data_IF_414666912084
#
_entry.id   IF_414666912084
#
_cell.length_a   1.000
_cell.length_b   1.000
_cell.length_c   1.000
_cell.angle_alpha   90.00
_cell.angle_beta   90.00
_cell.angle_gamma   90.00
#
_symmetry.space_group_name_H-M   'P 1'
#
loop_
_entity.id
_entity.type
_entity.pdbx_description
1 polymer ?
#
# COMPACT_ATOMS: atom_id res chain seq x y z
N UNK A 1 -21.19 10.98 -15.38
CA UNK A 1 -20.13 9.89 -14.87
C UNK A 1 -19.17 11.09 -14.25
N UNK A 2 -18.61 10.43 -13.48
CA UNK A 2 -17.90 10.51 -12.36
C UNK A 2 -16.00 10.84 -13.09
N UNK A 3 -15.38 12.34 -12.34
CA UNK A 3 -14.31 12.72 -12.91
C UNK A 3 -13.22 12.63 -11.89
N UNK A 4 -11.97 12.19 -12.12
CA UNK A 4 -11.00 12.50 -11.03
C UNK A 4 -10.13 13.26 -11.96
N UNK A 5 -9.90 14.43 -11.57
CA UNK A 5 -8.59 15.05 -11.96
C UNK A 5 -7.34 15.17 -11.01
N UNK A 6 -6.36 14.99 -11.61
CA UNK A 6 -5.26 14.63 -10.31
C UNK A 6 -3.92 15.93 -11.09
N UNK A 7 -3.78 16.46 -10.37
CA UNK A 7 -2.52 17.53 -10.48
C UNK A 7 -0.91 17.15 -9.44
N UNK A 8 0.04 16.68 -10.23
CA UNK A 8 1.62 16.37 -10.05
C UNK A 8 1.98 17.66 -9.67
N UNK A 9 2.26 17.81 -8.29
CA UNK A 9 2.79 19.68 -8.08
C UNK A 9 4.56 19.18 -8.07
N UNK A 10 4.37 17.95 -8.13
CA UNK A 10 6.50 17.55 -8.14
C UNK A 10 6.32 18.34 -9.74
N UNK A 11 5.75 17.92 -10.54
CA UNK A 11 5.98 17.92 -12.14
C UNK A 11 5.72 19.51 -12.81
N UNK A 12 4.46 19.74 -12.46
CA UNK A 12 3.94 21.26 -12.45
C UNK A 12 4.56 22.40 -12.38
N UNK A 13 4.92 22.83 -13.43
CA UNK A 13 5.96 24.70 -13.36
C UNK A 13 5.39 25.58 -13.91
N UNK A 14 4.26 25.77 -13.10
CA UNK A 14 2.92 26.86 -13.70
C UNK A 14 3.63 28.36 -14.52
N UNK A 15 4.71 28.53 -13.78
CA UNK A 15 5.93 29.84 -14.22
C UNK A 15 6.41 29.48 -15.45
N UNK A 16 6.47 28.01 -15.70
CA UNK A 16 7.80 27.52 -16.75
C UNK A 16 6.50 27.17 -18.30
N UNK A 17 5.34 26.91 -17.92
CA UNK A 17 4.88 26.50 -18.85
C UNK A 17 3.83 27.24 -19.67
N UNK A 18 3.63 28.63 -20.26
CA UNK A 18 2.55 29.57 -20.27
C UNK A 18 1.17 28.89 -20.39
N UNK A 19 0.64 28.28 -19.18
CA UNK A 19 -0.34 27.75 -19.13
C UNK A 19 -1.78 27.11 -19.95
N UNK A 20 -0.94 26.24 -20.83
CA UNK A 20 -1.73 25.44 -21.67
C UNK A 20 -3.19 24.68 -21.60
N UNK A 21 -3.00 24.25 -19.93
CA UNK A 21 -4.38 23.62 -19.95
C UNK A 21 -5.36 24.40 -19.37
N UNK A 22 -4.90 25.52 -19.19
CA UNK A 22 -6.01 26.84 -19.10
C UNK A 22 -6.06 27.37 -20.65
N UNK A 23 -5.42 27.75 -21.43
CA UNK A 23 -5.78 28.28 -22.37
C UNK A 23 -6.30 27.23 -24.01
N UNK A 24 -5.68 25.92 -23.52
CA UNK A 24 -6.81 25.16 -24.62
C UNK A 24 -7.67 24.23 -23.95
N UNK A 25 -8.32 24.50 -22.82
CA UNK A 25 -9.65 23.99 -22.23
C UNK A 25 -10.67 24.55 -22.92
N UNK A 26 -11.79 23.58 -23.76
CA UNK A 26 -12.78 23.97 -23.66
C UNK A 26 -13.83 24.62 -23.50
N UNK A 27 -13.97 24.27 -21.80
CA UNK A 27 -14.76 24.77 -20.70
C UNK A 27 -14.69 26.36 -20.68
N UNK A 28 -12.65 26.24 -20.60
CA UNK A 28 -12.84 28.18 -20.25
C UNK A 28 -12.20 28.86 -21.30
N UNK A 29 -12.72 28.43 -22.20
CA UNK A 29 -12.84 29.16 -23.67
C UNK A 29 -14.42 29.25 -23.94
N UNK A 30 -15.03 28.88 -23.48
CA UNK A 30 -16.50 28.89 -23.12
C UNK A 30 -17.32 30.17 -21.85
N UNK A 31 -15.64 30.61 -21.29
CA UNK A 31 -16.77 30.94 -20.08
C UNK A 31 -16.80 30.09 -18.65
N UNK A 32 -16.55 29.12 -18.89
CA UNK A 32 -16.72 28.46 -17.85
C UNK A 32 -16.20 28.21 -17.02
N UNK A 33 -15.29 28.40 -15.73
CA UNK A 33 -14.09 28.02 -14.65
C UNK A 33 -13.85 26.92 -14.77
N UNK A 34 -13.64 25.85 -15.58
CA UNK A 34 -13.20 24.50 -15.04
C UNK A 34 -12.22 24.38 -14.69
N UNK A 35 -10.95 25.64 -14.84
CA UNK A 35 -9.59 25.42 -14.53
C UNK A 35 -9.46 26.88 -13.89
N UNK A 36 -9.28 27.00 -12.86
CA UNK A 36 -8.29 28.14 -12.28
C UNK A 36 -7.17 28.20 -11.75
N UNK A 37 -6.75 29.35 -11.28
CA UNK A 37 -5.48 29.99 -10.93
C UNK A 37 -5.71 30.79 -9.81
N UNK A 38 -6.02 30.28 -8.45
CA UNK A 38 -5.81 31.20 -7.41
C UNK A 38 -4.68 31.92 -7.01
N UNK A 39 -4.42 32.93 -7.41
CA UNK A 39 -2.90 33.83 -6.50
C UNK A 39 -2.68 33.69 -5.22
N UNK A 40 -3.61 33.15 -4.38
CA UNK A 40 -3.86 32.91 -3.05
C UNK A 40 -3.25 31.44 -2.58
N UNK A 41 -3.49 30.49 -3.67
CA UNK A 41 -3.65 28.93 -3.13
C UNK A 41 -2.26 28.41 -4.37
N UNK A 42 -1.11 28.83 -4.17
CA UNK A 42 0.07 28.61 -4.37
C UNK A 42 0.52 28.70 -6.00
N UNK A 43 -0.14 29.15 -6.94
CA UNK A 43 -0.36 29.99 -8.32
C UNK A 43 -0.78 28.17 -9.27
N UNK A 44 -0.92 27.25 -8.89
CA UNK A 44 -0.98 25.82 -9.07
C UNK A 44 -2.30 25.61 -9.79
N UNK A 45 -2.84 25.21 -11.07
CA UNK A 45 -3.86 24.98 -11.43
C UNK A 45 -4.66 24.09 -11.01
N UNK A 46 -6.29 25.04 -10.54
CA UNK A 46 -7.39 23.85 -9.77
C UNK A 46 -8.15 23.41 -10.98
N UNK A 47 -8.67 22.38 -10.82
CA UNK A 47 -9.51 21.54 -11.81
C UNK A 47 -10.86 21.41 -11.39
N UNK A 48 -12.00 22.33 -11.39
CA UNK A 48 -13.41 21.77 -11.12
C UNK A 48 -13.96 20.83 -11.61
N UNK A 49 -13.85 19.45 -11.03
CA UNK A 49 -14.30 17.96 -11.54
C UNK A 49 -15.64 17.92 -12.32
N UNK A 50 -16.61 18.46 -11.27
CA UNK A 50 -17.78 19.13 -12.02
C UNK A 50 -18.12 19.79 -13.17
N UNK A 51 -17.23 21.08 -13.54
CA UNK A 51 -17.39 21.67 -14.40
C UNK A 51 -16.56 20.60 -15.75
N UNK A 52 -15.51 19.27 -15.46
CA UNK A 52 -14.49 19.73 -16.75
C UNK A 52 -14.64 18.68 -17.99
N UNK A 53 -16.15 18.39 -17.93
CA UNK A 53 -16.11 17.48 -19.30
C UNK A 53 -15.70 16.03 -19.65
N UNK A 54 -14.30 16.00 -19.25
CA UNK A 54 -13.37 15.12 -19.40
C UNK A 54 -12.89 14.92 -20.72
N UNK A 55 -12.63 15.66 -21.48
CA UNK A 55 -11.60 15.84 -22.66
C UNK A 55 -10.28 15.40 -23.02
N UNK A 56 -9.58 15.40 -21.49
CA UNK A 56 -7.80 15.10 -21.34
C UNK A 56 -7.21 16.21 -22.89
N UNK A 57 -7.44 17.16 -23.15
CA UNK A 57 -6.72 18.19 -23.95
C UNK A 57 -5.87 18.40 -22.84
N UNK A 58 -5.85 19.06 -21.94
CA UNK A 58 -5.12 19.76 -21.03
C UNK A 58 -3.94 19.02 -20.59
N UNK A 59 -4.09 17.34 -20.23
CA UNK A 59 -3.11 16.18 -19.93
C UNK A 59 -2.68 16.13 -21.23
N UNK A 60 -2.92 16.46 -22.63
CA UNK A 60 -2.15 15.95 -23.52
C UNK A 60 -1.21 17.40 -23.89
N UNK A 61 -1.76 18.71 -23.72
CA UNK A 61 -0.75 19.75 -24.25
C UNK A 61 -0.29 20.53 -22.63
N UNK A 62 0.05 19.36 -21.66
CA UNK A 62 0.99 20.08 -20.44
C UNK A 62 2.48 19.40 -21.19
N UNK A 63 3.40 20.16 -21.54
CA UNK A 63 4.92 19.77 -21.37
C UNK A 63 5.22 19.11 -20.37
N UNK A 64 4.99 19.17 -19.05
CA UNK A 64 5.25 18.27 -18.15
C UNK A 64 4.66 17.12 -17.91
N UNK A 65 3.57 16.77 -18.29
CA UNK A 65 2.46 15.89 -18.22
C UNK A 65 2.24 15.92 -17.07
N UNK A 66 2.09 16.99 -15.82
CA UNK A 66 1.60 16.51 -14.71
C UNK A 66 0.32 16.79 -14.52
N UNK A 67 -0.78 16.82 -15.30
CA UNK A 67 -2.37 16.23 -14.94
C UNK A 67 -2.96 14.92 -15.53
N UNK A 68 -3.83 14.36 -15.09
CA UNK A 68 -4.13 12.90 -14.82
C UNK A 68 -5.98 13.35 -14.90
N UNK A 69 -6.71 12.94 -16.37
CA UNK A 69 -8.20 12.97 -15.87
C UNK A 69 -8.51 11.81 -15.99
N UNK A 70 -9.44 11.10 -15.75
CA UNK A 70 -10.07 10.23 -15.38
C UNK A 70 -11.55 10.21 -15.90
N UNK A 71 -12.43 9.45 -16.68
CA UNK A 71 -14.08 9.62 -16.42
C UNK A 71 -14.27 7.85 -15.55
N UNK A 72 -14.49 7.89 -14.73
CA UNK A 72 -15.22 6.92 -13.60
C UNK A 72 -16.77 6.74 -13.55
N UNK A 73 -17.02 5.53 -13.55
CA UNK A 73 -18.49 5.43 -13.15
C UNK A 73 -19.20 6.19 -12.31
N UNK A 74 -20.08 6.62 -11.95
CA UNK A 74 -21.24 7.47 -11.33
C UNK A 74 -21.29 6.70 -9.85
N UNK A 75 -21.46 5.42 -9.97
CA UNK A 75 -21.68 4.51 -8.92
C UNK A 75 -20.27 4.53 -8.14
N UNK A 76 -18.95 4.75 -8.34
CA UNK A 76 -17.93 4.97 -7.85
C UNK A 76 -17.61 6.17 -6.79
N UNK A 77 -18.49 7.31 -7.54
CA UNK A 77 -18.62 8.05 -6.57
C UNK A 77 -19.01 8.66 -5.11
N UNK A 78 -20.29 7.63 -5.23
CA UNK A 78 -20.52 7.37 -3.69
C UNK A 78 -19.63 6.47 -3.44
N UNK A 79 -18.99 5.71 -3.38
CA UNK A 79 -18.02 4.88 -2.82
C UNK A 79 -16.35 5.48 -2.06
N UNK A 80 -17.04 7.20 -2.20
CA UNK A 80 -15.40 7.53 -2.10
C UNK A 80 -15.11 7.39 -0.73
N UNK A 81 -13.95 6.79 -0.13
CA UNK A 81 -13.90 6.48 1.12
C UNK A 81 -12.60 7.92 1.75
N UNK A 82 -12.00 8.06 0.92
CA UNK A 82 -10.84 8.82 0.82
C UNK A 82 -10.30 9.46 0.27
N UNK A 83 -9.99 11.34 0.54
CA UNK A 83 -9.49 11.55 -1.02
C UNK A 83 -7.93 13.00 0.39
N UNK A 84 -6.90 12.95 -0.31
CA UNK A 84 -5.62 13.66 0.43
C UNK A 84 -6.42 15.33 0.19
N UNK A 85 -6.83 15.98 -0.94
CA UNK A 85 -6.65 17.10 -1.31
C UNK A 85 -7.21 17.56 -2.61
N UNK A 86 -7.78 18.59 -2.90
CA UNK A 86 -8.33 18.66 -3.96
C UNK A 86 -7.38 18.33 -5.29
N UNK A 87 -7.71 17.77 -6.01
CA UNK A 87 -6.88 17.44 -7.21
C UNK A 87 -5.95 16.31 -7.15
N UNK A 88 -6.01 15.36 -5.78
CA UNK A 88 -5.23 14.79 -5.27
C UNK A 88 -5.57 13.36 -5.28
N UNK A 89 -4.69 12.00 -5.06
CA UNK A 89 -5.37 10.54 -4.78
C UNK A 89 -6.69 10.33 -3.99
N UNK A 90 -7.63 9.51 -4.83
CA UNK A 90 -8.86 9.32 -4.44
C UNK A 90 -8.86 7.86 -4.15
N UNK A 91 -9.25 7.33 -3.02
CA UNK A 91 -9.83 5.65 -2.50
C UNK A 91 -10.97 5.48 -2.36
N UNK A 92 -11.69 4.52 -3.05
CA UNK A 92 -12.89 3.76 -3.31
C UNK A 92 -12.69 2.39 -2.42
N UNK A 93 -13.55 2.53 -1.48
CA UNK A 93 -14.19 1.50 -0.75
C UNK A 93 -13.00 0.88 0.16
N UNK A 94 -12.87 0.27 0.86
CA UNK A 94 -12.21 -0.33 1.80
C UNK A 94 -11.96 -1.74 2.09
N UNK A 95 -10.59 -2.51 2.13
CA UNK A 95 -11.04 -4.11 2.32
C UNK A 95 -11.69 -4.14 3.82
N UNK A 96 -12.15 -5.42 3.89
CA UNK A 96 -13.07 -5.90 5.21
C UNK A 96 -12.52 -6.59 5.74
N UNK A 97 -11.52 -6.37 7.05
CA UNK A 97 -10.52 -6.81 7.86
C UNK A 97 -11.98 -8.40 8.37
N UNK A 98 -11.51 -10.00 8.55
CA UNK A 98 -12.31 -10.72 8.69
C UNK A 98 -11.91 -11.63 10.04
N UNK A 99 -12.73 -11.29 11.45
CA UNK A 99 -12.24 -12.50 12.47
C UNK A 99 -11.52 -13.84 11.64
N UNK A 100 -10.19 -14.47 12.43
CA UNK A 100 -10.03 -15.56 12.31
C UNK A 100 -8.88 -15.74 11.23
N UNK A 101 -8.93 -14.86 9.86
CA UNK A 101 -8.40 -15.14 8.26
C UNK A 101 -7.45 -13.89 8.49
N UNK A 102 -6.60 -13.97 7.54
CA UNK A 102 -5.99 -13.07 6.80
C UNK A 102 -6.56 -12.63 5.43
N UNK A 103 -6.58 -11.45 5.50
CA UNK A 103 -7.52 -10.34 4.04
C UNK A 103 -5.98 -10.09 3.53
N UNK A 104 -5.67 -10.53 2.33
CA UNK A 104 -4.21 -9.81 1.24
C UNK A 104 -4.73 -8.81 1.00
N UNK A 105 -3.96 -7.89 0.04
CA UNK A 105 -3.90 -6.97 -0.34
C UNK A 105 -2.98 -6.78 -1.67
N UNK A 106 -3.66 -6.86 -2.78
CA UNK A 106 -3.01 -7.07 -3.62
C UNK A 106 -2.90 -6.02 -5.02
N UNK A 107 -1.86 -5.46 -5.43
CA UNK A 107 -2.27 -4.51 -6.79
C UNK A 107 -0.93 -3.48 -6.62
N UNK A 108 -1.03 -2.49 -7.79
CA UNK A 108 0.32 -1.70 -8.11
C UNK A 108 0.64 -0.68 -7.15
N UNK A 109 1.72 -0.08 -7.29
CA UNK A 109 2.03 0.90 -5.94
C UNK A 109 1.17 2.59 -6.91
N UNK A 110 1.00 3.33 -5.49
CA UNK A 110 0.48 4.16 -5.90
C UNK A 110 -1.30 4.48 -6.16
N UNK A 111 -2.03 2.73 -5.80
CA UNK A 111 -3.54 2.71 -5.66
C UNK A 111 -3.78 2.54 -4.30
N UNK A 112 -3.07 3.02 -3.50
CA UNK A 112 -3.70 3.33 -2.31
C UNK A 112 -4.38 2.11 -0.47
N UNK A 113 -2.94 0.97 -1.25
CA UNK A 113 -2.76 0.17 -0.35
C UNK A 113 -2.62 0.25 0.99
N UNK A 114 -1.23 1.61 1.14
CA UNK A 114 -0.61 1.74 2.42
C UNK A 114 -2.02 2.46 2.97
N UNK A 115 -2.43 3.45 2.05
CA UNK A 115 -3.74 4.13 2.53
C UNK A 115 -4.67 3.49 3.68
N UNK A 116 -5.48 2.37 2.42
CA UNK A 116 -6.35 1.48 3.29
C UNK A 116 -5.88 0.99 4.63
N UNK A 117 -4.58 0.55 4.97
CA UNK A 117 -4.36 0.49 5.81
C UNK A 117 -3.95 1.25 7.19
N UNK A 118 -3.67 2.37 6.54
CA UNK A 118 -3.59 3.82 7.59
C UNK A 118 -5.04 4.20 8.16
N UNK A 119 -5.94 4.17 7.31
CA UNK A 119 -7.55 4.11 7.34
C UNK A 119 -7.67 3.33 8.53
N UNK A 120 -7.64 1.39 8.50
CA UNK A 120 -8.11 0.97 9.11
C UNK A 120 -7.10 0.89 10.81
N UNK A 121 -5.97 1.21 10.45
CA UNK A 121 -5.13 1.52 11.34
C UNK A 121 -5.79 2.98 12.81
N UNK A 122 -6.79 3.82 12.02
CA UNK A 122 -7.09 4.77 12.82
C UNK A 122 -6.18 6.13 12.86
N UNK A 123 -4.58 6.11 11.90
CA UNK A 123 -4.22 6.85 11.69
C UNK A 123 -4.37 8.21 11.07
N UNK A 124 -5.49 7.62 9.91
CA UNK A 124 -5.73 8.96 9.38
C UNK A 124 -7.42 8.47 9.22
N UNK A 125 -8.84 9.13 8.90
CA UNK A 125 -9.87 9.14 9.17
C UNK A 125 -10.58 9.24 8.03
N UNK A 126 -11.28 8.52 7.40
CA UNK A 126 -12.16 8.55 6.00
C UNK A 126 -12.82 9.92 5.94
N UNK A 127 -12.60 10.53 5.07
CA UNK A 127 -13.54 11.89 4.92
C UNK A 127 -14.51 11.71 3.67
N UNK A 128 -14.39 10.48 3.12
CA UNK A 128 -15.82 10.21 2.07
C UNK A 128 -15.44 11.50 0.98
N UNK A 129 -14.45 11.66 0.83
CA UNK A 129 -14.47 12.43 -0.57
C UNK A 129 -14.28 14.26 -0.10
N UNK A 130 -14.82 14.57 1.04
CA UNK A 130 -14.72 15.98 1.34
C UNK A 130 -14.04 16.35 2.11
N UNK A 131 -12.81 17.47 1.07
CA UNK A 131 -11.37 17.91 1.96
C UNK A 131 -12.03 18.74 2.59
N UNK A 132 -12.48 20.06 2.43
CA UNK A 132 -12.86 21.24 2.70
C UNK A 132 -13.43 21.24 4.37
N UNK A 133 -14.62 20.05 4.50
CA UNK A 133 -15.60 20.04 5.24
C UNK A 133 -15.54 18.46 5.76
N UNK A 134 -14.14 18.04 6.33
CA UNK A 134 -14.12 16.44 6.46
C UNK A 134 -15.47 16.15 7.93
N UNK A 135 -16.11 15.22 7.22
CA UNK A 135 -17.45 14.61 8.19
C UNK A 135 -16.70 14.33 9.56
N UNK A 136 -17.61 14.18 10.68
CA UNK A 136 -17.33 13.52 11.47
C UNK A 136 -17.07 12.20 11.83
N UNK A 137 -16.43 11.66 13.18
CA UNK A 137 -16.89 9.85 13.23
C UNK A 137 -18.13 9.77 12.93
N UNK A 138 -18.61 10.19 13.43
CA UNK A 138 -20.30 9.62 13.50
C UNK A 138 -20.89 9.66 12.28
N UNK A 139 -20.82 10.29 11.58
CA UNK A 139 -21.28 10.29 9.95
C UNK A 139 -20.63 9.42 9.41
N UNK A 140 -18.96 9.40 9.30
CA UNK A 140 -17.99 8.50 8.71
C UNK A 140 -18.75 6.94 8.81
N UNK A 141 -19.28 6.78 10.44
CA UNK A 141 -19.75 5.09 10.92
C UNK A 141 -21.54 5.03 10.15
N UNK A 142 -22.18 6.15 9.88
CA UNK A 142 -23.37 6.04 9.16
C UNK A 142 -23.24 6.26 8.36
N UNK A 143 -22.41 6.32 7.08
CA UNK A 143 -22.00 6.17 5.66
C UNK A 143 -21.92 4.31 5.32
N UNK A 144 -20.96 3.70 6.25
CA UNK A 144 -20.96 2.55 6.43
C UNK A 144 -21.83 1.52 7.10
N UNK A 145 -23.15 2.32 7.36
CA UNK A 145 -24.24 1.52 7.66
C UNK A 145 -24.76 0.46 7.07
N UNK A 146 -25.09 -0.99 8.06
CA UNK A 146 -25.57 -2.39 7.07
C UNK A 146 -24.25 -3.15 7.19
N UNK A 147 -22.83 -2.28 6.40
CA UNK A 147 -21.74 -3.64 6.60
C UNK A 147 -20.62 -3.77 7.99
N UNK A 148 -19.92 -4.57 7.92
CA UNK A 148 -18.57 -5.23 8.84
C UNK A 148 -18.22 -3.83 8.86
N UNK A 149 -17.68 -2.88 8.02
CA UNK A 149 -17.18 -1.49 8.72
C UNK A 149 -17.54 -1.06 9.85
N UNK A 150 -19.34 -0.81 9.40
CA UNK A 150 -20.14 -0.08 10.54
C UNK A 150 -19.74 -0.18 11.80
N UNK A 151 -19.71 -1.76 12.13
CA UNK A 151 -18.99 -1.96 13.35
C UNK A 151 -17.09 -1.69 13.85
N UNK A 152 -16.56 -2.36 12.77
CA UNK A 152 -15.12 -1.94 13.16
C UNK A 152 -15.01 -0.22 13.05
N UNK A 153 -15.63 0.40 12.22
CA UNK A 153 -15.52 1.77 12.59
C UNK A 153 -16.09 2.71 14.22
N UNK A 154 -17.34 1.96 14.77
CA UNK A 154 -17.91 2.51 15.33
C UNK A 154 -16.67 2.18 16.87
N UNK A 155 -15.92 0.59 16.80
CA UNK A 155 -15.45 -0.01 18.22
C UNK A 155 -14.18 0.66 18.47
N UNK A 156 -13.57 1.25 16.72
CA UNK A 156 -11.85 2.11 16.83
C UNK A 156 -12.45 3.26 17.64
N UNK A 157 -13.35 3.83 17.08
CA UNK A 157 -13.47 5.25 17.70
C UNK A 157 -14.09 5.22 19.05
N UNK A 158 -14.70 4.05 19.66
CA UNK A 158 -14.58 3.59 20.83
C UNK A 158 -13.93 3.37 22.05
N UNK A 159 -12.86 2.86 21.11
CA UNK A 159 -11.37 2.84 21.60
C UNK A 159 -11.55 0.82 22.16
N UNK A 160 -12.60 0.33 21.46
CA UNK A 160 -12.70 -1.21 21.88
C UNK A 160 -12.53 -1.91 20.76
N UNK A 161 -11.39 -1.59 20.23
CA UNK A 161 -10.68 -1.94 19.20
C UNK A 161 -9.21 -1.90 19.03
N UNK A 162 -8.30 -2.31 19.42
CA UNK A 162 -7.09 -2.00 19.14
C UNK A 162 -6.22 -2.47 17.95
N UNK A 163 -5.24 -1.79 17.47
CA UNK A 163 -4.70 -2.33 16.36
C UNK A 163 -3.26 -2.23 16.79
N UNK A 164 -2.47 -3.16 16.14
CA UNK A 164 -1.17 -3.32 15.90
C UNK A 164 -0.84 -2.60 13.89
N UNK A 165 -0.13 -1.93 14.03
CA UNK A 165 0.30 -2.07 12.32
C UNK A 165 1.81 -1.40 12.36
N UNK A 166 2.10 -2.40 11.13
CA UNK A 166 3.51 -2.41 10.64
C UNK A 166 3.61 -1.64 9.46
N UNK A 167 3.82 -0.33 9.36
CA UNK A 167 4.35 0.50 8.21
C UNK A 167 5.58 -0.04 7.24
N UNK A 168 5.17 0.61 5.99
CA UNK A 168 6.20 0.16 5.01
C UNK A 168 7.14 0.75 4.67
N UNK A 169 7.88 1.86 5.68
CA UNK A 169 8.83 2.52 5.80
C UNK A 169 9.70 2.39 6.91
N UNK A 170 10.48 1.26 7.02
CA UNK A 170 11.12 0.85 8.34
C UNK A 170 12.67 1.80 8.72
N UNK A 171 12.83 2.56 7.74
CA UNK A 171 13.70 3.09 7.75
C UNK A 171 13.62 4.68 8.77
N UNK A 172 13.09 5.11 9.23
CA UNK A 172 11.97 5.71 10.29
C UNK A 172 12.45 5.17 11.42
N UNK A 173 11.93 3.98 11.75
CA UNK A 173 12.13 3.23 13.22
C UNK A 173 13.50 3.50 14.00
N UNK A 174 14.54 3.80 13.96
CA UNK A 174 15.91 4.00 14.56
C UNK A 174 15.87 5.02 14.62
N UNK A 175 15.07 6.16 14.05
CA UNK A 175 15.32 7.52 14.23
C UNK A 175 14.20 7.63 15.45
N UNK A 176 13.42 7.00 15.54
CA UNK A 176 12.02 7.57 16.82
C UNK A 176 12.79 6.30 17.90
N UNK A 177 13.31 5.23 17.85
CA UNK A 177 12.96 3.85 19.10
C UNK A 177 14.44 4.00 19.07
N UNK A 178 15.44 4.15 19.93
CA UNK A 178 16.82 3.55 20.47
C UNK A 178 16.60 2.46 21.53
N UNK A 179 17.29 1.78 21.66
CA UNK A 179 18.00 1.05 22.93
C UNK A 179 18.52 -0.53 21.79
N UNK A 180 18.62 -1.33 22.55
CA UNK A 180 19.01 -2.87 21.93
C UNK A 180 17.48 -3.55 21.85
N UNK A 181 17.54 -4.79 21.19
CA UNK A 181 16.33 -5.08 20.58
C UNK A 181 15.90 -6.08 21.32
N UNK A 182 16.78 -6.64 22.24
CA UNK A 182 15.82 -7.78 23.12
C UNK A 182 15.22 -6.78 24.00
N UNK A 183 15.77 -5.55 24.85
CA UNK A 183 14.63 -4.63 25.75
C UNK A 183 13.58 -4.29 24.93
N UNK A 184 13.87 -3.82 23.78
CA UNK A 184 12.68 -3.26 23.38
C UNK A 184 11.77 -4.35 22.97
N UNK A 185 11.98 -5.25 22.78
CA UNK A 185 10.97 -6.99 21.99
C UNK A 185 10.53 -6.89 24.00
N UNK A 186 10.97 -7.15 24.61
CA UNK A 186 10.52 -7.68 26.24
C UNK A 186 9.62 -6.81 26.56
N UNK A 187 9.94 -5.08 26.08
CA UNK A 187 9.12 -4.11 26.39
C UNK A 187 7.71 -4.09 25.51
N UNK A 188 7.94 -4.53 24.55
CA UNK A 188 6.32 -4.49 23.75
C UNK A 188 5.57 -5.72 23.69
N UNK A 189 6.30 -7.12 24.73
CA UNK A 189 5.46 -8.00 24.78
C UNK A 189 4.50 -8.20 26.05
N UNK A 190 3.44 -8.15 24.96
CA UNK A 190 1.94 -7.38 26.02
C UNK A 190 1.55 -9.41 26.25
N UNK A 191 1.89 -9.86 25.19
CA UNK A 191 1.19 -11.84 24.94
C UNK A 191 2.55 -12.51 25.98
N UNK A 192 3.33 -12.22 26.38
CA UNK A 192 4.18 -13.33 26.52
C UNK A 192 4.65 -14.06 25.78
N UNK A 193 4.53 -13.64 24.31
CA UNK A 193 5.39 -15.06 23.41
C UNK A 193 6.83 -14.12 23.16
N UNK A 194 7.31 -13.44 23.60
CA UNK A 194 8.70 -12.81 22.88
C UNK A 194 9.58 -14.34 22.93
N UNK A 195 9.73 -15.14 23.32
CA UNK A 195 10.72 -16.33 23.68
C UNK A 195 10.41 -17.06 21.79
N UNK A 196 9.20 -17.08 21.86
CA UNK A 196 8.27 -17.80 20.49
C UNK A 196 8.86 -17.14 19.09
N UNK A 197 8.46 -15.62 19.33
CA UNK A 197 8.48 -14.84 18.38
C UNK A 197 10.14 -14.33 17.53
N UNK A 198 11.14 -14.74 19.01
CA UNK A 198 12.25 -14.44 19.19
C UNK A 198 13.29 -15.70 18.38
N UNK A 199 12.75 -16.92 18.25
CA UNK A 199 12.90 -18.19 17.39
C UNK A 199 12.86 -18.32 16.44
N UNK A 200 11.03 -18.14 15.88
CA UNK A 200 10.43 -18.05 14.75
C UNK A 200 11.35 -17.15 13.47
N UNK A 201 11.24 -15.94 14.07
CA UNK A 201 12.19 -15.03 13.43
C UNK A 201 13.54 -14.77 13.16
N UNK A 202 14.46 -15.90 14.03
CA UNK A 202 15.88 -16.20 14.40
C UNK A 202 16.42 -14.85 14.96
N UNK A 203 16.32 -14.16 15.88
CA UNK A 203 16.37 -12.80 16.27
C UNK A 203 17.33 -12.83 17.50
N UNK A 204 17.63 -13.66 17.85
CA UNK A 204 18.42 -14.18 19.01
C UNK A 204 20.16 -13.63 19.11
N UNK A 205 20.85 -13.48 17.88
CA UNK A 205 21.82 -13.27 17.32
C UNK A 205 21.48 -11.86 17.46
N UNK A 206 20.57 -11.10 17.67
CA UNK A 206 20.55 -9.50 17.23
C UNK A 206 20.13 -8.86 18.51
N UNK A 207 19.42 -9.69 19.81
CA UNK A 207 18.95 -9.60 21.02
C UNK A 207 19.89 -7.86 21.36
N UNK A 208 21.50 -8.28 21.56
CA UNK A 208 21.95 -7.48 22.12
C UNK A 208 22.51 -6.49 21.15
N UNK A 209 22.05 -6.33 20.06
CA UNK A 209 22.34 -5.51 19.11
C UNK A 209 21.85 -3.96 19.14
N UNK A 210 22.31 -2.99 18.74
CA UNK A 210 21.24 -1.58 18.92
C UNK A 210 20.39 -1.48 17.56
N UNK A 211 19.10 -1.19 17.68
CA UNK A 211 18.44 -0.74 16.44
C UNK A 211 18.79 -0.44 15.08
N UNK A 212 19.99 0.92 15.81
CA UNK A 212 20.52 1.84 14.94
C UNK A 212 21.50 1.07 14.02
N UNK A 213 22.10 0.00 14.26
CA UNK A 213 23.55 -0.69 13.60
C UNK A 213 22.44 -1.57 12.73
N UNK A 214 21.12 -2.11 12.88
CA UNK A 214 20.54 -3.15 11.91
C UNK A 214 20.83 -2.99 10.68
N UNK A 215 20.67 -4.13 9.61
CA UNK A 215 20.58 -4.48 8.47
C UNK A 215 19.21 -4.10 7.96
N UNK A 216 18.83 -3.36 6.70
CA UNK A 216 17.45 -3.82 6.43
C UNK A 216 16.52 -5.09 6.59
N UNK A 217 16.87 -6.01 6.98
CA UNK A 217 16.34 -7.42 6.68
C UNK A 217 16.37 -7.57 8.11
N UNK A 218 17.35 -7.36 8.95
CA UNK A 218 16.84 -7.51 10.67
C UNK A 218 16.17 -6.50 11.14
N UNK A 219 16.31 -5.43 10.08
CA UNK A 219 14.99 -4.39 11.02
C UNK A 219 13.63 -4.53 10.74
N UNK A 220 13.46 -4.77 9.58
CA UNK A 220 12.01 -5.61 9.18
C UNK A 220 11.77 -7.00 10.30
N UNK A 221 12.29 -7.74 10.28
CA UNK A 221 12.31 -8.82 11.31
C UNK A 221 12.04 -8.55 13.06
N UNK A 222 12.80 -7.32 13.24
CA UNK A 222 12.27 -6.70 14.68
C UNK A 222 10.92 -6.05 14.81
N UNK A 223 10.56 -5.13 13.63
CA UNK A 223 9.54 -4.23 13.25
C UNK A 223 8.22 -5.60 13.30
N UNK A 224 8.11 -6.81 12.80
CA UNK A 224 7.60 -7.82 12.39
C UNK A 224 7.64 -8.28 13.84
N UNK A 225 8.40 -8.67 14.59
CA UNK A 225 8.42 -9.28 15.84
C UNK A 225 7.49 -8.48 16.90
N UNK A 226 7.83 -6.69 16.57
CA UNK A 226 7.26 -5.65 17.64
C UNK A 226 6.01 -5.45 16.96
N UNK A 227 5.34 -5.86 15.85
CA UNK A 227 3.68 -5.86 15.85
C UNK A 227 3.18 -7.28 16.19
N UNK A 228 3.61 -8.89 16.44
CA UNK A 228 3.43 -9.38 16.95
C UNK A 228 3.08 -9.88 18.34
N UNK A 229 3.81 -8.83 18.63
CA UNK A 229 4.44 -8.85 20.27
C UNK A 229 2.97 -7.81 21.46
N UNK A 230 2.11 -7.19 20.18
CA UNK A 230 1.09 -6.01 21.40
C UNK A 230 -0.35 -7.39 20.98
N UNK A 231 -0.86 -7.61 21.85
CA UNK A 231 -2.57 -8.17 21.95
C UNK A 231 -3.32 -7.01 21.98
N UNK A 232 -3.69 -7.27 20.51
CA UNK A 232 -4.62 -6.48 20.22
C UNK A 232 -5.78 -7.52 19.09
N UNK A 233 -6.63 -6.77 18.44
CA UNK A 233 -7.50 -7.67 17.99
C UNK A 233 -7.39 -7.58 16.44
N UNK A 234 -6.50 -6.54 15.74
CA UNK A 234 -6.31 -6.30 14.00
C UNK A 234 -4.90 -5.95 14.04
N UNK A 235 -4.51 -7.27 13.72
CA UNK A 235 -2.82 -6.93 12.97
C UNK A 235 -2.87 -5.93 11.54
N UNK A 236 -2.33 -5.60 11.02
CA UNK A 236 -2.20 -4.57 10.10
C UNK A 236 -0.61 -4.74 9.56
N UNK A 237 -0.34 -5.55 7.95
CA UNK A 237 1.18 -5.34 7.97
C UNK A 237 0.94 -4.82 6.52
N UNK A 238 2.19 -3.72 6.09
CA UNK A 238 2.23 -3.21 4.93
C UNK A 238 4.02 -3.75 4.40
N UNK A 239 3.99 -4.44 3.43
CA UNK A 239 4.88 -5.25 2.77
C UNK A 239 5.93 -5.61 3.23
N UNK A 240 5.58 -6.67 4.75
CA UNK A 240 6.44 -7.54 5.46
C UNK A 240 7.59 -8.25 4.58
N UNK A 241 7.41 -8.84 3.49
CA UNK A 241 8.15 -9.22 3.05
C UNK A 241 9.71 -8.70 2.26
N UNK A 242 9.25 -7.44 2.35
CA UNK A 242 10.68 -6.05 1.82
C UNK A 242 11.81 -6.54 2.48
N UNK A 243 12.93 -6.79 1.71
CA UNK A 243 14.73 -6.59 2.47
C UNK A 243 14.21 -8.37 3.12
N UNK A 244 13.25 -8.96 3.18
CA UNK A 244 13.65 -10.61 3.40
C UNK A 244 13.94 -11.75 2.49
N UNK A 245 15.21 -12.27 2.50
CA UNK A 245 15.23 -13.57 1.95
C UNK A 245 13.94 -14.40 2.07
N UNK A 246 14.22 -15.67 0.99
CA UNK A 246 13.24 -16.96 0.58
C UNK A 246 12.99 -17.64 1.71
N UNK A 247 14.09 -17.51 2.90
CA UNK A 247 14.08 -18.61 4.03
C UNK A 247 13.11 -17.39 4.79
N UNK A 248 13.77 -16.26 5.64
CA UNK A 248 13.00 -15.42 6.10
C UNK A 248 11.59 -15.31 5.77
N UNK A 249 11.15 -14.85 4.62
CA UNK A 249 10.06 -14.57 3.95
C UNK A 249 9.01 -15.93 4.87
N UNK A 250 9.38 -16.89 4.69
CA UNK A 250 8.69 -18.46 4.80
C UNK A 250 8.15 -18.08 6.27
N UNK A 251 9.55 -18.15 6.98
CA UNK A 251 9.26 -17.48 8.89
C UNK A 251 8.42 -16.68 9.22
N UNK A 252 8.00 -15.46 8.63
CA UNK A 252 7.08 -14.53 8.72
C UNK A 252 5.73 -14.57 8.37
N UNK A 253 5.63 -15.42 7.20
CA UNK A 253 4.48 -15.68 6.77
C UNK A 253 4.02 -16.70 8.07
N UNK A 254 4.87 -17.75 8.43
CA UNK A 254 4.50 -18.67 9.33
C UNK A 254 4.03 -18.39 10.67
N UNK A 255 4.64 -17.12 11.33
CA UNK A 255 4.60 -16.56 12.30
C UNK A 255 3.20 -15.68 12.23
N UNK A 256 2.91 -15.12 11.06
CA UNK A 256 1.93 -14.25 10.77
C UNK A 256 0.32 -15.47 10.88
N UNK A 257 1.13 -16.50 10.66
CA UNK A 257 -0.21 -17.20 10.40
C UNK A 257 -0.55 -17.89 11.83
N UNK A 258 0.41 -17.79 12.71
CA UNK A 258 -0.11 -17.84 14.59
C UNK A 258 -1.18 -17.48 14.71
N UNK A 259 -0.83 -15.83 14.35
CA UNK A 259 -2.61 -14.93 14.71
C UNK A 259 -3.48 -15.13 14.47
N UNK A 260 -4.01 -16.16 13.16
CA UNK A 260 -4.78 -16.44 12.68
C UNK A 260 -5.69 -17.62 13.78
N UNK A 261 -4.86 -18.98 14.14
CA UNK A 261 -5.23 -19.83 15.16
C UNK A 261 -5.68 -19.18 16.76
N UNK A 262 -5.34 -17.70 17.06
CA UNK A 262 -5.77 -16.95 18.15
C UNK A 262 -7.02 -16.20 17.87
N UNK A 263 -7.64 -16.35 16.29
CA UNK A 263 -9.09 -16.00 15.93
C UNK A 263 -8.79 -14.07 15.63
N UNK A 264 -7.61 -13.61 15.71
CA UNK A 264 -7.29 -12.46 15.34
C UNK A 264 -7.30 -11.80 14.22
N UNK A 265 -7.95 -10.71 13.60
CA UNK A 265 -8.23 -10.44 12.05
C UNK A 265 -6.44 -9.93 11.70
N UNK A 266 -6.29 -10.49 10.50
CA UNK A 266 -4.83 -9.60 9.96
C UNK A 266 -5.40 -9.04 8.59
N UNK A 267 -4.56 -8.14 8.21
CA UNK A 267 -4.55 -7.59 6.66
C UNK A 267 -2.94 -7.48 6.75
N UNK A 268 -2.94 -8.01 5.51
CA UNK A 268 -1.54 -8.21 4.45
C UNK A 268 -1.19 -7.22 3.41
N UNK A 269 -1.02 -5.93 3.04
CA UNK A 269 -0.32 -5.69 1.60
C UNK A 269 0.75 -5.84 1.27
N UNK A 270 1.16 -7.07 0.12
CA UNK A 270 1.95 -7.39 -0.71
C UNK A 270 1.76 -7.45 -1.96
N UNK A 271 3.27 -7.42 -2.20
CA UNK A 271 3.45 -7.62 -3.85
C UNK A 271 3.68 -9.26 -4.35
N UNK A 272 4.49 -9.97 -3.66
CA UNK A 272 4.62 -10.60 -3.82
C UNK A 272 4.06 -11.83 -4.09
N UNK A 273 3.41 -12.38 -5.09
CA UNK A 273 2.35 -13.69 -5.17
C UNK A 273 2.71 -15.04 -4.24
N UNK A 274 3.69 -15.57 -4.33
CA UNK A 274 3.90 -16.43 -3.55
C UNK A 274 4.02 -16.37 -2.13
N UNK A 275 4.40 -15.28 -1.65
CA UNK A 275 3.83 -14.71 0.18
C UNK A 275 2.82 -14.85 0.13
N UNK A 276 2.14 -14.09 -0.55
CA UNK A 276 0.85 -13.61 -0.40
C UNK A 276 -0.21 -15.01 -0.83
N UNK A 277 0.01 -15.81 -1.47
CA UNK A 277 -0.51 -17.33 -1.41
C UNK A 277 -0.49 -18.20 -0.05
N UNK A 278 0.55 -18.10 0.12
CA UNK A 278 1.00 -18.96 1.01
C UNK A 278 0.50 -18.32 2.66
N UNK A 279 0.20 -16.95 2.74
CA UNK A 279 -0.10 -16.00 3.57
C UNK A 279 -1.82 -16.28 3.97
N UNK A 280 -2.28 -16.19 2.70
CA UNK A 280 -3.79 -14.88 2.67
C UNK A 280 -4.69 -16.60 3.12
N UNK A 281 -5.68 -16.33 3.77
CA UNK A 281 -7.06 -16.56 3.01
C UNK A 281 -7.79 -16.03 2.38
N UNK A 282 -8.14 -15.03 1.89
CA UNK A 282 -8.62 -14.39 0.87
C UNK A 282 -7.77 -13.24 0.53
N UNK A 283 -8.37 -12.70 -0.71
CA UNK A 283 -7.58 -11.26 -1.57
C UNK A 283 -8.83 -10.64 -1.90
N UNK A 284 -8.07 -9.05 -1.40
CA UNK A 284 -8.84 -7.93 -2.70
C UNK A 284 -7.73 -7.53 -3.39
N UNK A 285 -8.43 -7.32 -4.81
CA UNK A 285 -7.71 -6.63 -5.88
C UNK A 285 -7.32 -5.43 -5.81
N UNK A 286 -6.75 -4.47 -5.39
CA UNK A 286 -6.46 -3.14 -5.58
C UNK A 286 -6.41 -2.59 -6.89
N UNK A 287 -7.11 -2.05 -8.01
CA UNK A 287 -6.59 -1.56 -8.92
C UNK A 287 -7.00 0.05 -9.18
N UNK A 288 -7.08 0.61 -10.20
CA UNK A 288 -7.40 1.96 -10.82
C UNK A 288 -5.42 2.82 -11.10
N UNK A 289 -5.70 3.74 -11.31
CA UNK A 289 -4.69 4.55 -11.98
C UNK A 289 -3.36 5.07 -10.90
N UNK A 290 -2.20 4.48 -10.70
CA UNK A 290 -1.09 4.97 -9.61
C UNK A 290 -0.88 6.33 -9.10
N UNK A 291 -1.14 6.99 -8.21
CA UNK A 291 -0.85 8.51 -7.75
C UNK A 291 -2.43 9.27 -8.18
N UNK A 292 -3.11 8.79 -9.29
CA UNK A 292 -4.75 9.12 -9.28
C UNK A 292 -5.88 8.63 -8.96
N UNK A 293 -6.32 7.36 -8.96
CA UNK A 293 -7.46 6.62 -7.89
C UNK A 293 -6.57 5.13 -7.49
N UNK A 294 -7.59 4.88 -6.47
CA UNK A 294 -7.45 3.54 -6.44
C UNK A 294 -8.88 2.78 -5.52
N UNK A 295 -9.44 1.43 -6.60
CA UNK A 295 -10.28 0.77 -5.92
C UNK A 295 -10.01 -0.29 -5.46
N UNK A 296 -10.46 -0.87 -4.26
CA UNK A 296 -10.64 -1.85 -3.37
C UNK A 296 -11.23 -2.78 -4.43
N UNK A 297 -11.15 -4.24 -4.56
CA UNK A 297 -12.24 -4.69 -5.08
C UNK A 297 -13.27 -5.68 -4.31
N UNK A 298 -14.10 -5.71 -4.58
CA UNK A 298 -14.75 -7.31 -4.23
C UNK A 298 -13.89 -8.59 -3.31
N UNK A 299 -13.90 -9.01 -2.24
CA UNK A 299 -12.84 -10.33 -1.92
C UNK A 299 -13.07 -11.69 -2.72
N UNK A 300 -12.06 -11.95 -3.31
CA UNK A 300 -11.83 -13.62 -4.03
C UNK A 300 -11.06 -14.58 -3.07
N UNK A 301 -11.37 -15.75 -3.35
CA UNK A 301 -10.07 -16.87 -2.48
C UNK A 301 -8.68 -16.55 -3.25
N UNK A 302 -8.51 -16.81 -2.54
CA UNK A 302 -6.95 -16.32 -2.79
C UNK A 302 -6.20 -16.76 -4.16
N UNK A 303 -6.17 -18.17 -4.57
CA UNK A 303 -6.04 -18.75 -6.14
C UNK A 303 -6.63 -17.75 -6.98
N UNK A 304 -8.33 -17.40 -7.02
CA UNK A 304 -9.33 -16.66 -8.32
C UNK A 304 -8.36 -15.25 -7.80
N UNK A 305 -8.11 -14.96 -7.09
CA UNK A 305 -7.96 -13.11 -7.01
C UNK A 305 -6.43 -13.02 -7.65
N UNK A 306 -5.35 -14.07 -7.34
CA UNK A 306 -4.05 -14.05 -7.94
C UNK A 306 -4.26 -14.46 -9.63
N UNK A 307 -5.13 -14.98 -9.68
CA UNK A 307 -5.15 -15.08 -11.45
C UNK A 307 -5.71 -14.38 -12.00
N UNK A 308 -6.45 -13.45 -11.18
CA UNK A 308 -7.47 -12.43 -12.14
C UNK A 308 -6.57 -11.36 -11.95
N UNK A 309 -5.70 -10.88 -10.81
CA UNK A 309 -4.21 -10.18 -11.52
C UNK A 309 -3.80 -10.36 -11.86
N UNK A 310 -3.30 -11.29 -12.51
CA UNK A 310 -2.28 -12.06 -13.08
C UNK A 310 -2.75 -11.74 -14.61
N UNK A 311 -3.73 -12.39 -14.72
CA UNK A 311 -4.81 -11.97 -16.38
C UNK A 311 -4.85 -10.37 -16.67
N UNK A 312 -4.87 -10.04 -15.90
CA UNK A 312 -5.27 -8.37 -15.84
C UNK A 312 -6.68 -7.64 -15.91
N UNK A 313 -7.49 -8.53 -15.99
CA UNK A 313 -9.02 -8.76 -16.17
C UNK A 313 -9.77 -9.00 -14.47
N UNK A 314 -10.86 -8.12 -13.83
CA UNK A 314 -11.58 -8.21 -12.36
C UNK A 314 -12.92 -8.37 -13.43
N UNK A 315 -13.38 -9.78 -13.51
CA UNK A 315 -14.81 -10.25 -13.74
C UNK A 315 -16.00 -9.39 -13.00
N UNK A 316 -15.87 -9.38 -11.82
CA UNK A 316 -16.88 -8.69 -10.99
C UNK A 316 -17.13 -7.01 -10.72
N UNK A 317 -15.90 -6.86 -11.37
CA UNK A 317 -16.17 -5.12 -11.91
C UNK A 317 -16.26 -4.76 -13.34
N UNK A 318 -16.09 -5.97 -13.79
CA UNK A 318 -16.36 -5.75 -15.59
C UNK A 318 -14.74 -4.94 -15.87
N UNK A 319 -13.74 -5.19 -14.89
CA UNK A 319 -12.17 -4.06 -15.37
C UNK A 319 -11.08 -4.60 -15.47
N UNK A 320 -10.75 -4.23 -17.13
CA UNK A 320 -9.50 -4.79 -17.18
C UNK A 320 -8.29 -3.76 -16.52
N UNK A 321 -7.70 -4.39 -15.62
CA UNK A 321 -6.46 -3.09 -14.98
C UNK A 321 -5.17 -3.59 -15.46
N UNK A 322 -5.31 -4.10 -17.11
CA UNK A 322 -3.50 -4.46 -17.73
C UNK A 322 -4.00 -4.93 -19.17
N UNK A 323 -3.28 -4.16 -20.00
CA UNK A 323 -4.03 -4.58 -21.47
C UNK A 323 -3.41 -5.95 -22.00
N UNK A 324 -2.19 -6.25 -21.31
CA UNK A 324 -1.73 -8.18 -21.70
C UNK A 324 -1.52 -8.66 -20.17
N UNK A 325 -1.53 -9.96 -20.03
CA UNK A 325 -1.28 -10.57 -19.29
C UNK A 325 0.21 -10.96 -18.72
N UNK A 326 0.32 -11.00 -17.49
CA UNK A 326 1.90 -11.75 -17.24
C UNK A 326 1.65 -12.78 -17.46
N UNK A 327 2.88 -13.26 -18.50
CA UNK A 327 3.17 -14.15 -18.98
C UNK A 327 4.45 -14.61 -18.13
N UNK A 328 4.60 -15.78 -17.90
CA UNK A 328 6.19 -16.55 -17.47
C UNK A 328 6.89 -17.28 -18.60
N UNK A 329 7.90 -17.11 -19.09
CA UNK A 329 8.72 -17.24 -20.48
C UNK A 329 9.43 -18.41 -19.71
N UNK A 330 8.94 -19.96 -20.11
CA UNK A 330 10.19 -21.17 -19.48
C UNK A 330 11.13 -20.94 -20.64
N UNK A 331 12.07 -20.15 -21.08
CA UNK A 331 13.25 -20.31 -21.28
C UNK A 331 14.02 -21.93 -21.32
N UNK A 332 13.71 -22.88 -22.21
CA UNK A 332 15.06 -23.78 -22.12
C UNK A 332 16.21 -23.78 -21.78
N UNK A 333 17.16 -24.68 -20.60
CA UNK A 333 18.36 -23.51 -20.26
C UNK A 333 19.04 -23.76 -21.61
N UNK A 334 19.59 -22.41 -21.12
CA UNK A 334 20.68 -22.63 -22.59
C UNK A 334 21.67 -23.63 -22.94
N UNK A 335 21.79 -24.21 -23.77
CA UNK A 335 22.95 -24.69 -24.13
C UNK A 335 24.54 -24.06 -24.19
N UNK A 336 25.34 -24.71 -23.34
CA UNK A 336 26.74 -24.29 -22.91
C UNK A 336 26.92 -23.46 -24.18
N UNK A 337 27.15 -22.09 -24.37
CA UNK A 337 27.77 -21.95 -25.08
C UNK A 337 29.74 -22.64 -25.11
N UNK A 338 29.99 -22.38 -26.70
CA UNK A 338 31.81 -22.94 -27.11
C UNK A 338 32.57 -21.64 -26.86
N UNK A 339 31.74 -20.77 -26.29
CA UNK A 339 32.60 -19.71 -26.42
C UNK A 339 34.05 -19.58 -25.34
N UNK A 340 35.41 -19.32 -25.79
CA UNK A 340 36.22 -19.53 -24.88
C UNK A 340 36.38 -18.65 -23.67
N UNK A 341 36.56 -19.36 -22.35
CA UNK A 341 36.23 -18.58 -21.11
C UNK A 341 37.26 -17.60 -20.84
N UNK A 342 36.69 -16.24 -20.97
CA UNK A 342 37.74 -15.49 -21.36
C UNK A 342 38.24 -14.55 -20.12
N UNK A 343 37.64 -14.81 -18.70
CA UNK A 343 37.53 -14.81 -17.40
C UNK A 343 37.25 -15.39 -16.34
N UNK A 344 38.27 -15.73 -15.62
CA UNK A 344 37.96 -16.83 -14.43
C UNK A 344 38.28 -15.94 -13.18
N UNK A 345 37.49 -16.27 -12.01
CA UNK A 345 38.02 -15.81 -10.68
C UNK A 345 38.27 -16.60 -10.16
N UNK A 346 39.42 -16.69 -9.09
CA UNK A 346 40.04 -17.57 -8.05
C UNK A 346 38.99 -17.61 -6.64
N UNK A 347 39.20 -18.33 -5.65
CA UNK A 347 38.73 -18.46 -4.67
C UNK A 347 38.66 -17.06 -3.89
N UNK A 348 37.46 -16.48 -3.61
CA UNK A 348 37.70 -15.39 -2.65
C UNK A 348 37.33 -15.13 -1.52
N UNK A 349 38.08 -15.10 -0.06
CA UNK A 349 37.69 -14.88 0.81
C UNK A 349 38.14 -13.38 1.66
N UNK A 350 36.65 -13.13 2.22
CA UNK A 350 36.80 -11.56 3.15
C UNK A 350 36.17 -12.14 4.23
N UNK A 351 37.06 -10.95 5.58
CA UNK A 351 36.37 -10.92 6.77
C UNK A 351 36.15 -9.57 7.23
N UNK A 352 35.06 -9.48 8.02
CA UNK A 352 34.70 -8.00 8.56
C UNK A 352 34.11 -8.52 10.22
N UNK A 353 34.61 -7.35 11.06
CA UNK A 353 34.00 -8.34 12.26
C UNK A 353 32.80 -8.88 12.35
N UNK A 354 32.85 -9.89 13.21
CA UNK A 354 31.91 -11.05 12.96
C UNK A 354 31.54 -12.01 11.77
N UNK A 355 32.01 -11.93 10.58
CA UNK A 355 31.50 -12.55 9.56
C UNK A 355 32.64 -13.15 8.45
N UNK A 356 32.94 -13.96 8.09
CA UNK A 356 33.88 -14.25 6.90
C UNK A 356 33.00 -14.83 5.88
N UNK A 357 33.59 -15.02 4.41
CA UNK A 357 32.77 -15.64 3.43
C UNK A 357 33.99 -15.65 3.04
N UNK A 358 33.93 -17.07 2.19
CA UNK A 358 34.70 -18.10 1.34
C UNK A 358 33.89 -18.40 0.03
N UNK A 359 34.43 -18.30 -1.17
CA UNK A 359 33.62 -17.82 -2.46
C UNK A 359 34.73 -18.67 -3.49
#
# INVERSE_FOLDING_TARGET
MARVAVLDRERCKPKRCRLPCRHFCPQVRMHVNAIEFDPERDQYPFIAEALCVGCAICVKKCPFRALSIVNLPDELEEDCSHRYGVNAFKLYRLPVPSPGKITGLIGPNGVGKTTSLRILAGEIWPNLGNVEEPPDRDEVIRRYRGSVLQDYFRRLSEGELRVAYKPQHIGAIPKVIRGKVGNILKRLDERGVSGQVIDELQLRGLLDRRIAVLSGGELQRVAIAAALLRDVEVYLFDEPSSHLDIYQRVNMAKAIRGLVKEGKMVVVAEHDLAVLDYLSDQVCVLYGKPDVFGVVSHVYGVREGINVYVQGFIPSENMRIRKKPIAFHVRPPQEPSDLPVLLRWGGVAKSYDGFSLDV
#
